data_IF_410157883242
#
_entry.id   IF_410157883242
#
_cell.length_a   1.000
_cell.length_b   1.000
_cell.length_c   1.000
_cell.angle_alpha   90.00
_cell.angle_beta   90.00
_cell.angle_gamma   90.00
#
_symmetry.space_group_name_H-M   'P 1'
#
loop_
_entity.id
_entity.type
_entity.pdbx_description
1 polymer ?
#
# COMPACT_ATOMS: atom_id res chain seq x y z
N UNK A 1 9.35 -5.82 15.18
CA UNK A 1 8.97 -7.48 15.33
C UNK A 1 9.87 -8.33 15.02
N UNK A 2 9.95 -9.73 15.62
CA UNK A 2 11.48 -10.44 15.02
C UNK A 2 12.00 -10.86 13.76
N UNK A 3 13.25 -11.13 13.84
CA UNK A 3 14.30 -11.16 12.98
C UNK A 3 13.44 -12.59 12.20
N UNK A 4 12.61 -13.12 12.27
CA UNK A 4 11.42 -14.55 11.65
C UNK A 4 10.85 -13.10 10.86
N UNK A 5 10.49 -12.11 10.96
CA UNK A 5 9.59 -11.67 9.82
C UNK A 5 10.05 -10.45 8.88
N UNK A 6 11.62 -10.18 9.98
CA UNK A 6 12.47 -9.45 8.42
C UNK A 6 12.08 -9.55 6.79
N UNK A 7 12.11 -11.31 6.90
CA UNK A 7 12.47 -11.80 5.30
C UNK A 7 10.74 -11.64 4.72
N UNK A 8 10.22 -12.02 5.29
CA UNK A 8 8.60 -11.78 5.05
C UNK A 8 7.89 -9.84 4.58
N UNK A 9 8.71 -9.38 5.04
CA UNK A 9 8.38 -7.62 4.89
C UNK A 9 9.42 -7.56 4.46
N UNK A 10 10.63 -7.71 4.03
CA UNK A 10 11.67 -8.06 2.56
C UNK A 10 10.87 -8.42 1.59
N UNK A 11 10.51 -9.64 1.02
CA UNK A 11 9.62 -10.16 -0.39
C UNK A 11 8.20 -9.37 -0.33
N UNK A 12 8.04 -8.51 1.09
CA UNK A 12 6.77 -7.94 0.51
C UNK A 12 6.55 -6.45 -0.27
N UNK A 13 8.11 -5.84 0.14
CA UNK A 13 8.25 -4.76 -0.30
C UNK A 13 9.45 -4.65 -1.29
N UNK A 14 9.49 -5.89 -1.84
CA UNK A 14 10.60 -5.79 -3.27
C UNK A 14 9.92 -5.08 -4.17
N UNK A 15 10.48 -4.45 -5.07
CA UNK A 15 10.26 -3.85 -6.06
C UNK A 15 10.82 -5.10 -7.40
N UNK A 16 11.22 -5.49 -7.09
CA UNK A 16 11.96 -7.28 -7.66
C UNK A 16 11.16 -7.99 -8.27
N UNK A 17 10.84 -8.23 -6.95
CA UNK A 17 10.01 -9.56 -6.64
C UNK A 17 8.83 -9.24 -7.43
N UNK A 18 8.25 -8.40 -6.71
CA UNK A 18 6.65 -8.02 -7.53
C UNK A 18 6.75 -7.27 -9.13
N UNK A 19 8.17 -6.88 -9.48
CA UNK A 19 7.73 -6.52 -10.88
C UNK A 19 8.47 -7.92 -11.78
N UNK A 20 9.24 -8.49 -11.09
CA UNK A 20 8.84 -10.59 -11.74
C UNK A 20 7.78 -10.75 -11.99
N UNK A 21 7.01 -10.50 -10.90
CA UNK A 21 5.74 -11.07 -10.91
C UNK A 21 4.61 -10.73 -11.91
N UNK A 22 5.46 -8.81 -11.78
CA UNK A 22 4.26 -7.93 -13.01
C UNK A 22 4.47 -8.97 -14.78
N UNK A 23 6.01 -9.21 -15.07
CA UNK A 23 6.38 -9.01 -15.74
C UNK A 23 5.77 -10.64 -16.28
N UNK A 24 6.19 -11.71 -15.51
CA UNK A 24 5.09 -13.06 -15.59
C UNK A 24 3.74 -12.65 -15.52
N UNK A 25 2.99 -12.13 -15.27
CA UNK A 25 1.42 -11.81 -15.50
C UNK A 25 1.22 -10.91 -17.15
N UNK A 26 1.78 -9.72 -17.08
CA UNK A 26 2.24 -9.48 -18.91
C UNK A 26 2.87 -10.90 -19.45
N UNK A 27 3.76 -11.45 -19.88
CA UNK A 27 4.13 -12.40 -20.59
C UNK A 27 3.08 -13.83 -20.52
N UNK A 28 2.08 -13.79 -19.67
CA UNK A 28 1.17 -14.93 -19.56
C UNK A 28 -0.31 -13.98 -20.29
N UNK A 29 -0.46 -12.81 -20.09
CA UNK A 29 -1.59 -12.53 -20.36
C UNK A 29 -2.97 -12.60 -19.85
N UNK A 30 -2.09 -12.99 -17.93
CA UNK A 30 -2.87 -12.65 -16.78
C UNK A 30 -3.34 -11.36 -16.33
N UNK A 31 -5.01 -11.13 -16.36
CA UNK A 31 -4.89 -9.76 -15.67
C UNK A 31 -5.36 -9.93 -14.41
N UNK A 32 -5.33 -10.90 -13.78
CA UNK A 32 -5.66 -11.21 -12.49
C UNK A 32 -3.98 -10.99 -11.75
N UNK A 33 -3.34 -11.66 -12.46
CA UNK A 33 -1.64 -11.33 -12.21
C UNK A 33 -1.11 -9.94 -12.04
N UNK A 34 -1.48 -9.46 -13.39
CA UNK A 34 -1.24 -8.22 -13.81
C UNK A 34 -1.73 -6.76 -12.71
N UNK A 35 -3.19 -7.37 -12.19
CA UNK A 35 -3.52 -6.76 -11.17
C UNK A 35 -3.13 -6.57 -10.25
N UNK A 36 -2.84 -7.37 -9.36
CA UNK A 36 -2.03 -7.80 -8.58
C UNK A 36 -1.17 -7.45 -8.03
N UNK A 37 -0.21 -7.81 -9.10
CA UNK A 37 1.46 -7.52 -8.96
C UNK A 37 1.41 -5.91 -9.15
N UNK A 38 0.68 -4.78 -9.99
CA UNK A 38 0.41 -3.92 -10.10
C UNK A 38 0.07 -3.31 -9.01
N UNK A 39 -1.18 -3.52 -8.28
CA UNK A 39 -1.03 -3.08 -7.25
C UNK A 39 -0.37 -3.21 -6.04
N UNK A 40 0.70 -3.97 -5.69
CA UNK A 40 1.74 -4.51 -5.45
C UNK A 40 2.38 -3.28 -5.09
N UNK A 41 3.33 -3.08 -6.53
CA UNK A 41 3.85 -2.39 -6.67
C UNK A 41 3.64 -0.66 -6.77
N UNK A 42 2.24 -0.34 -6.80
CA UNK A 42 1.50 0.67 -6.96
C UNK A 42 1.80 0.97 -5.02
N UNK A 43 1.55 0.36 -4.21
CA UNK A 43 1.45 0.58 -2.85
C UNK A 43 2.90 0.35 -2.34
N UNK A 44 3.88 -0.16 -2.75
CA UNK A 44 5.14 -0.20 -1.96
C UNK A 44 5.99 0.81 -2.88
N UNK A 45 5.59 1.55 -3.87
CA UNK A 45 6.45 2.51 -4.75
C UNK A 45 5.48 3.81 -3.76
N UNK A 46 4.46 4.07 -3.14
CA UNK A 46 4.28 4.71 -2.27
C UNK A 46 4.89 4.65 -1.15
N UNK A 47 4.75 3.37 -0.08
CA UNK A 47 5.53 2.54 0.71
C UNK A 47 6.95 3.67 1.12
N UNK A 48 7.90 3.58 -0.16
CA UNK A 48 9.17 3.67 -0.43
C UNK A 48 9.62 5.31 -0.10
N UNK A 49 8.84 6.31 -0.61
CA UNK A 49 9.29 7.61 0.52
C UNK A 49 8.61 7.90 1.46
N UNK A 50 7.67 7.08 1.89
CA UNK A 50 6.78 7.55 3.11
C UNK A 50 7.17 6.74 4.43
N UNK A 51 8.29 6.07 4.40
CA UNK A 51 8.84 5.01 5.72
C UNK A 51 9.98 5.74 6.01
N UNK A 52 10.06 6.52 7.41
CA UNK A 52 11.62 7.18 7.65
C UNK A 52 12.04 6.00 8.66
N UNK A 53 11.55 5.93 9.38
CA UNK A 53 12.57 5.14 10.82
C UNK A 53 11.79 3.47 10.19
N UNK A 54 10.90 3.09 9.53
CA UNK A 54 10.20 2.17 9.88
C UNK A 54 10.42 1.63 8.68
N UNK A 55 11.84 1.53 7.57
CA UNK A 55 11.57 1.39 5.75
C UNK A 55 11.80 -0.12 5.64
N UNK A 56 11.75 -0.33 4.75
CA UNK A 56 11.70 -1.88 4.14
C UNK A 56 13.10 -2.06 3.03
N UNK A 57 13.72 -3.52 3.08
CA UNK A 57 14.76 -3.18 1.78
C UNK A 57 13.95 -3.76 0.66
N UNK A 58 13.78 -2.53 -0.13
CA UNK A 58 12.91 -2.33 -1.26
C UNK A 58 13.52 -3.11 -2.63
N UNK A 59 14.90 -3.51 -3.02
CA UNK A 59 15.36 -3.78 -3.56
C UNK A 59 16.29 -5.40 -3.19
N UNK A 60 15.63 -6.22 -2.15
CA UNK A 60 15.68 -7.29 -2.07
C UNK A 60 15.25 -8.22 -2.94
N UNK A 61 16.06 -9.29 -3.67
CA UNK A 61 17.60 -9.93 -2.83
C UNK A 61 18.71 -9.43 -3.30
N UNK A 62 18.81 -8.44 -3.92
CA UNK A 62 19.90 -7.96 -4.86
C UNK A 62 20.65 -7.23 -3.40
N UNK A 63 19.92 -6.19 -2.76
CA UNK A 63 20.40 -5.00 -1.35
C UNK A 63 19.16 -5.81 -0.11
N UNK A 64 20.01 -5.20 0.82
CA UNK A 64 19.15 -4.80 2.05
C UNK A 64 19.24 -3.89 2.27
N UNK A 65 19.48 -2.52 1.33
CA UNK A 65 19.90 -1.05 2.11
C UNK A 65 18.11 -0.83 1.66
N UNK A 66 18.04 -0.13 3.07
CA UNK A 66 17.13 0.53 3.21
C UNK A 66 16.97 2.17 2.88
N UNK A 67 15.91 2.62 1.85
CA UNK A 67 16.11 3.93 1.96
C UNK A 67 15.00 4.52 3.37
N UNK A 68 15.88 5.57 4.18
CA UNK A 68 15.40 6.32 4.72
C UNK A 68 14.48 7.35 4.55
N UNK A 69 13.07 7.65 4.46
CA UNK A 69 12.42 9.01 3.68
C UNK A 69 12.78 10.07 4.36
N UNK A 70 12.94 11.36 3.68
CA UNK A 70 12.24 12.57 4.81
C UNK A 70 11.11 12.70 4.89
N UNK A 71 10.18 11.60 4.54
CA UNK A 71 8.65 11.68 5.19
C UNK A 71 8.58 10.71 5.48
N UNK A 72 6.81 10.99 6.30
CA UNK A 72 6.41 9.93 7.48
C UNK A 72 5.17 10.09 7.02
N UNK A 73 4.30 8.65 6.57
CA UNK A 73 2.88 8.97 6.65
C UNK A 73 2.64 8.43 8.38
N UNK A 74 3.61 8.29 9.08
CA UNK A 74 2.88 8.02 10.55
C UNK A 74 3.58 8.64 11.53
N UNK A 75 4.48 9.21 11.63
CA UNK A 75 5.43 10.32 12.45
C UNK A 75 5.40 11.78 11.91
N UNK A 76 4.10 12.14 13.55
CA UNK A 76 3.83 13.59 12.87
C UNK A 76 4.82 15.04 13.19
N UNK A 77 6.24 14.15 13.62
CA UNK A 77 7.31 15.06 13.16
C UNK A 77 7.86 15.45 12.08
N UNK A 78 7.69 14.19 10.83
CA UNK A 78 7.59 14.07 10.02
C UNK A 78 6.68 13.86 8.36
N UNK A 79 6.00 15.16 8.75
CA UNK A 79 4.93 15.15 7.42
C UNK A 79 3.78 14.32 7.81
N UNK A 80 3.27 13.45 8.86
CA UNK A 80 2.39 12.72 8.69
C UNK A 80 0.91 13.33 9.19
N UNK A 81 0.99 14.62 9.91
CA UNK A 81 0.17 15.88 9.56
C UNK A 81 -0.52 15.65 8.62
N UNK A 82 -0.23 15.88 6.93
CA UNK A 82 -0.36 16.29 6.24
C UNK A 82 -0.66 15.00 5.22
N UNK A 83 0.53 13.93 5.11
CA UNK A 83 0.25 12.77 4.36
C UNK A 83 -0.94 11.76 5.09
N UNK A 84 -1.33 11.14 5.80
CA UNK A 84 -2.14 10.13 6.26
C UNK A 84 -3.36 10.71 5.57
N UNK A 85 -3.67 12.11 6.14
CA UNK A 85 -5.06 12.80 5.53
C UNK A 85 -5.54 12.68 4.50
N UNK A 86 -4.27 13.03 3.33
CA UNK A 86 -4.26 12.62 2.04
C UNK A 86 -4.23 11.45 1.63
N UNK A 87 -3.36 10.53 2.09
CA UNK A 87 -3.74 8.83 1.52
C UNK A 87 -5.02 8.75 1.82
N UNK A 88 -5.71 8.78 2.85
CA UNK A 88 -7.15 8.33 3.75
C UNK A 88 -8.38 8.94 2.45
N UNK A 89 -7.94 10.40 2.42
CA UNK A 89 -8.70 10.78 0.84
C UNK A 89 -8.60 10.23 -0.31
N UNK A 90 -7.61 9.88 -0.71
CA UNK A 90 -7.44 9.43 -2.01
C UNK A 90 -7.81 7.81 -1.40
N UNK A 91 -7.56 7.08 -0.77
CA UNK A 91 -7.95 5.90 -0.94
C UNK A 91 -9.62 5.37 -0.63
N UNK A 92 -10.16 6.94 0.08
CA UNK A 92 -11.96 6.85 0.35
C UNK A 92 -12.28 7.23 -1.26
N UNK A 93 -11.82 8.44 -1.85
CA UNK A 93 -12.00 8.51 -3.02
C UNK A 93 -12.28 7.74 -4.13
N UNK A 94 -11.25 6.85 -4.18
CA UNK A 94 -11.11 5.94 -5.04
C UNK A 94 -12.04 4.56 -4.48
N UNK A 95 -12.38 4.29 -3.56
CA UNK A 95 -13.06 3.48 -3.48
C UNK A 95 -14.93 3.54 -3.68
N UNK A 96 -14.95 5.21 -3.69
CA UNK A 96 -16.32 5.76 -4.16
C UNK A 96 -16.53 5.75 -5.25
N UNK A 97 -15.20 6.21 -6.43
CA UNK A 97 -15.39 5.79 -7.91
C UNK A 97 -15.89 4.34 -8.17
N UNK A 98 -14.79 3.46 -7.45
CA UNK A 98 -15.16 2.01 -7.71
C UNK A 98 -16.97 1.81 -7.87
N UNK A 99 -16.97 1.90 -6.38
CA UNK A 99 -18.27 1.53 -5.77
C UNK A 99 -19.25 2.04 -7.15
N UNK A 100 -19.18 3.45 -7.30
CA UNK A 100 -20.28 4.17 -8.42
C UNK A 100 -19.79 3.54 -9.79
N UNK A 101 -18.93 2.58 -10.17
CA UNK A 101 -18.87 1.85 -11.40
C UNK A 101 -19.51 1.35 -11.54
N UNK A 102 -19.50 0.25 -10.49
CA UNK A 102 -20.33 -1.36 -10.37
C UNK A 102 -21.56 -0.91 -10.33
N UNK A 103 -22.59 -1.71 -11.06
CA UNK A 103 -23.97 -2.08 -10.60
C UNK A 103 -24.33 -3.09 -10.12
N UNK A 104 -23.63 -4.07 -10.13
CA UNK A 104 -24.19 -5.55 -9.08
C UNK A 104 -24.34 -5.11 -7.68
N UNK A 105 -25.10 -5.58 -6.76
CA UNK A 105 -25.49 -5.59 -5.75
C UNK A 105 -24.75 -6.29 -5.08
N UNK A 106 -23.77 -7.20 -4.86
CA UNK A 106 -22.63 -8.17 -4.13
C UNK A 106 -21.64 -7.27 -4.49
N UNK A 107 -21.17 -6.49 -5.68
CA UNK A 107 -19.99 -5.42 -5.77
C UNK A 107 -20.34 -4.87 -4.66
N UNK A 108 -21.49 -3.94 -4.70
CA UNK A 108 -21.52 -2.82 -4.02
C UNK A 108 -21.59 -2.84 -2.52
N UNK A 109 -22.05 -4.14 -2.34
CA UNK A 109 -21.73 -4.57 -0.56
C UNK A 109 -20.45 -4.56 -0.63
N UNK A 110 -19.64 -5.37 -1.47
CA UNK A 110 -18.10 -5.68 -0.88
C UNK A 110 -17.59 -4.36 -1.20
N UNK A 111 -17.64 -3.41 -1.76
CA UNK A 111 -17.21 -1.44 -2.01
C UNK A 111 -17.48 -1.49 -0.68
N UNK A 112 -18.88 -1.17 -0.27
CA UNK A 112 -19.48 -0.38 1.00
C UNK A 112 -18.60 -0.99 2.33
N UNK A 113 -18.45 -2.49 2.39
CA UNK A 113 -17.42 -2.87 3.20
C UNK A 113 -16.03 -2.90 3.51
N UNK A 114 -15.50 -2.39 1.99
CA UNK A 114 -14.30 -1.92 1.66
C UNK A 114 -13.88 -0.37 2.39
N UNK A 115 -15.07 0.32 2.35
CA UNK A 115 -15.18 1.61 2.28
C UNK A 115 -15.24 1.75 4.25
N UNK A 116 -16.19 1.25 4.79
CA UNK A 116 -16.57 1.28 6.10
C UNK A 116 -15.30 0.72 6.70
N UNK A 117 -14.05 -0.66 6.66
CA UNK A 117 -12.80 -0.75 6.89
C UNK A 117 -11.73 0.44 6.40
N UNK A 118 -12.02 1.34 5.79
CA UNK A 118 -11.27 2.05 5.31
C UNK A 118 -11.07 3.49 6.32
N UNK A 119 -12.98 4.08 6.36
CA UNK A 119 -12.78 4.82 7.15
C UNK A 119 -12.36 4.55 8.37
N UNK A 120 -12.37 3.28 9.05
CA UNK A 120 -12.22 2.71 10.45
C UNK A 120 -11.20 2.79 10.78
N UNK A 121 -9.91 2.35 9.39
CA UNK A 121 -8.34 3.34 9.82
C UNK A 121 -8.58 4.21 9.98
N UNK A 122 -9.09 5.12 9.15
CA UNK A 122 -8.72 6.31 9.09
C UNK A 122 -9.19 6.90 10.75
N UNK A 123 -10.42 6.53 11.27
CA UNK A 123 -10.57 7.12 12.43
C UNK A 123 -9.26 6.33 13.69
N UNK A 124 -9.10 5.33 13.24
CA UNK A 124 -7.98 5.34 14.10
C UNK A 124 -6.35 5.82 14.06
N UNK A 125 -6.16 6.35 13.15
CA UNK A 125 -5.22 7.55 12.85
C UNK A 125 -5.38 8.82 13.38
N UNK A 126 -6.99 9.18 13.59
CA UNK A 126 -7.35 10.24 14.35
C UNK A 126 -7.24 10.35 15.51
N UNK A 127 -7.02 9.06 16.58
CA UNK A 127 -6.97 8.58 17.92
C UNK A 127 -5.37 8.95 17.71
N UNK A 128 -4.45 8.36 17.25
CA UNK A 128 -3.04 8.01 17.66
C UNK A 128 -2.30 8.87 16.74
N UNK A 129 -2.25 9.40 15.50
CA UNK A 129 -1.45 10.24 14.66
C UNK A 129 -2.22 11.40 14.70
N UNK A 130 -3.27 12.08 14.89
CA UNK A 130 -3.84 13.41 15.23
C UNK A 130 -4.05 14.07 16.42
#
# INVERSE_FOLDING_TARGET
FSDAWQPVFAIANSFLVWGAFLALGLWRRSEVIVAFAGGALLHIGLDFPLHHDDGRPHFWPLSTWVFESPFSYWDRRQSASFIAPLEGAMCLGLTVLIWRRYTSWVQRAIWTLVLALEVWVIRGWFMFVF
#
